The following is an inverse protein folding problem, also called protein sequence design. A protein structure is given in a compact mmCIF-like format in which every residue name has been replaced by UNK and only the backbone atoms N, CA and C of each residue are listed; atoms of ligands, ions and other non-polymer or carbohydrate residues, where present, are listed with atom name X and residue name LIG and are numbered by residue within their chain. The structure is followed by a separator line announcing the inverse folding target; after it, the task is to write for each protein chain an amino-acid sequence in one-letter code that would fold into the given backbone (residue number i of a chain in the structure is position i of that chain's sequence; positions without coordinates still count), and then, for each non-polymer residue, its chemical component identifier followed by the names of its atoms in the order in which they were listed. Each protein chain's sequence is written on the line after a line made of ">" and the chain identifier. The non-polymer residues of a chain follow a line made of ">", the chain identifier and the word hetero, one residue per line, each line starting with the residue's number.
data_IF_496613610617
#
_entry.id   IF_496613610617
#
_cell.length_a   1.000
_cell.length_b   1.000
_cell.length_c   1.000
_cell.angle_alpha   90.00
_cell.angle_beta   90.00
_cell.angle_gamma   90.00
#
_symmetry.space_group_name_H-M   'P 1'
#
loop_
_entity.id
_entity.type
_entity.pdbx_description
1 polymer ?
#
# COMPACT_ATOMS: atom_id res chain seq x y z
N UNK A 1 -19.97 -2.31 34.57
CA UNK A 1 -19.00 -2.29 33.64
C UNK A 1 -19.43 -2.79 32.32
N UNK A 2 -20.03 -2.40 31.34
CA UNK A 2 -20.94 -2.81 29.95
C UNK A 2 -19.62 -3.38 29.39
N UNK A 3 -19.00 -4.08 29.03
CA UNK A 3 -18.37 -4.56 27.76
C UNK A 3 -19.39 -4.30 26.48
N UNK A 4 -19.12 -3.20 26.09
CA UNK A 4 -19.55 -2.88 24.93
C UNK A 4 -18.99 -4.07 23.86
N UNK A 5 -20.86 -4.61 22.99
CA UNK A 5 -20.35 -5.40 22.32
C UNK A 5 -19.60 -4.79 21.02
N UNK A 6 -18.42 -5.33 20.34
CA UNK A 6 -17.70 -5.17 19.18
C UNK A 6 -18.63 -5.22 18.14
N UNK A 7 -18.93 -3.61 17.84
CA UNK A 7 -19.44 -2.94 16.29
C UNK A 7 -19.12 -4.21 15.62
N UNK A 8 -20.19 -4.80 14.60
CA UNK A 8 -20.52 -5.79 13.96
C UNK A 8 -20.42 -4.85 12.50
N UNK A 9 -19.10 -4.68 12.39
CA UNK A 9 -18.63 -4.46 11.32
C UNK A 9 -19.24 -5.32 10.29
N UNK A 10 -19.93 -5.13 8.82
CA UNK A 10 -20.13 -6.81 7.85
C UNK A 10 -18.68 -6.92 7.22
N UNK A 11 -17.83 -7.88 7.55
CA UNK A 11 -17.13 -8.46 6.73
C UNK A 11 -17.20 -8.10 5.47
N UNK A 12 -18.35 -8.03 4.39
CA UNK A 12 -18.70 -7.45 3.17
C UNK A 12 -18.25 -5.78 2.84
N UNK A 13 -18.00 -5.20 4.13
CA UNK A 13 -18.19 -3.43 3.54
C UNK A 13 -16.39 -3.47 3.22
N UNK A 14 -15.60 -4.61 3.92
CA UNK A 14 -13.96 -4.71 3.79
C UNK A 14 -13.46 -5.06 2.00
N UNK A 15 -14.29 -5.71 1.76
CA UNK A 15 -14.35 -6.88 0.40
C UNK A 15 -14.29 -5.48 -0.55
N UNK A 16 -13.34 -5.34 -1.90
CA UNK A 16 -13.54 -5.18 -2.83
C UNK A 16 -14.77 -5.77 -3.31
N UNK A 17 -15.39 -4.79 -4.44
CA UNK A 17 -16.94 -5.01 -4.79
C UNK A 17 -16.74 -5.90 -6.14
N UNK A 18 -15.32 -6.22 -6.54
CA UNK A 18 -14.78 -6.70 -7.54
C UNK A 18 -14.96 -8.38 -7.23
N UNK A 19 -15.38 -8.95 -7.90
CA UNK A 19 -14.94 -10.82 -7.87
C UNK A 19 -13.73 -11.23 -7.67
N UNK A 20 -13.92 -12.97 -7.55
CA UNK A 20 -12.10 -13.14 -8.14
C UNK A 20 -11.67 -12.72 -9.07
N UNK A 21 -12.78 -13.11 -10.47
CA UNK A 21 -12.43 -12.83 -11.45
C UNK A 21 -13.08 -11.48 -12.22
N UNK A 22 -11.91 -10.77 -11.60
CA UNK A 22 -12.19 -8.90 -11.88
C UNK A 22 -11.49 -8.56 -13.10
N UNK A 23 -11.80 -7.62 -13.74
CA UNK A 23 -10.88 -7.18 -15.22
C UNK A 23 -9.64 -6.92 -14.82
N UNK A 24 -9.07 -6.88 -13.85
CA UNK A 24 -7.47 -6.72 -13.43
C UNK A 24 -7.02 -8.42 -13.67
N UNK A 25 -7.87 -9.24 -13.10
CA UNK A 25 -7.17 -10.75 -13.40
C UNK A 25 -7.48 -11.63 -14.44
N UNK A 26 -8.52 -11.10 -15.78
CA UNK A 26 -8.59 -11.16 -16.74
C UNK A 26 -7.41 -10.49 -17.76
N UNK A 27 -6.99 -9.50 -17.40
CA UNK A 27 -6.04 -8.29 -17.96
C UNK A 27 -4.57 -9.12 -17.81
N UNK A 28 -4.29 -9.53 -16.52
CA UNK A 28 -3.03 -9.75 -16.24
C UNK A 28 -2.82 -11.54 -16.84
N UNK A 29 -4.28 -12.38 -16.69
CA UNK A 29 -4.03 -13.87 -17.57
C UNK A 29 -3.86 -13.79 -18.56
N UNK A 30 -4.55 -12.87 -19.61
CA UNK A 30 -4.62 -12.98 -20.97
C UNK A 30 -2.90 -12.41 -21.34
N UNK A 31 -2.57 -11.73 -20.48
CA UNK A 31 -0.87 -11.02 -20.88
C UNK A 31 0.20 -12.37 -20.55
N UNK A 32 -0.45 -12.99 -19.56
CA UNK A 32 0.67 -14.09 -18.98
C UNK A 32 0.21 -14.93 -19.96
N UNK A 33 -1.26 -15.63 -20.63
CA UNK A 33 -1.33 -16.14 -21.58
C UNK A 33 -0.45 -16.09 -23.20
N UNK A 34 -0.33 -14.70 -23.49
CA UNK A 34 0.67 -14.26 -24.17
C UNK A 34 1.84 -14.02 -24.45
N UNK A 35 2.61 -13.66 -23.12
CA UNK A 35 3.71 -14.30 -23.25
C UNK A 35 4.20 -15.74 -23.16
N UNK A 36 3.06 -16.67 -22.40
CA UNK A 36 3.69 -18.03 -22.35
C UNK A 36 3.70 -18.68 -24.30
N UNK A 37 2.92 -17.86 -24.79
CA UNK A 37 2.65 -18.32 -26.65
C UNK A 37 3.65 -17.91 -27.32
N UNK A 38 4.35 -16.54 -27.07
CA UNK A 38 5.52 -16.01 -27.34
C UNK A 38 6.78 -16.73 -27.14
N UNK A 39 6.86 -16.81 -25.87
CA UNK A 39 8.09 -17.77 -25.26
C UNK A 39 8.00 -19.41 -26.03
N UNK A 40 6.50 -19.95 -25.63
CA UNK A 40 7.11 -21.14 -26.56
C UNK A 40 7.16 -21.37 -28.20
N UNK A 41 6.87 -20.06 -28.67
CA UNK A 41 7.24 -19.80 -30.07
C UNK A 41 8.97 -19.68 -29.98
N UNK A 42 9.37 -19.15 -29.30
CA UNK A 42 10.69 -18.89 -29.38
C UNK A 42 11.58 -20.47 -29.04
N UNK A 43 11.17 -20.90 -28.03
CA UNK A 43 11.67 -22.63 -27.53
C UNK A 43 10.51 -23.17 -26.88
N UNK A 44 10.36 -23.99 -27.12
CA UNK A 44 8.94 -25.25 -26.05
C UNK A 44 9.23 -24.94 -25.17
N UNK A 45 10.86 -24.84 -24.16
CA UNK A 45 11.35 -25.23 -23.02
C UNK A 45 11.00 -23.99 -22.27
N UNK A 46 10.69 -22.71 -22.81
CA UNK A 46 10.49 -21.62 -22.23
C UNK A 46 9.41 -21.23 -20.93
N UNK A 47 8.23 -21.96 -21.71
CA UNK A 47 7.05 -21.53 -20.98
C UNK A 47 7.11 -22.36 -19.39
N UNK A 48 7.43 -23.53 -19.47
CA UNK A 48 8.13 -24.28 -18.51
C UNK A 48 8.89 -23.58 -16.93
N UNK A 49 10.16 -23.04 -17.98
CA UNK A 49 11.07 -22.36 -17.29
C UNK A 49 10.38 -21.21 -16.78
N UNK A 50 9.77 -20.12 -17.24
CA UNK A 50 8.54 -18.88 -16.59
C UNK A 50 7.79 -19.67 -15.61
N UNK A 51 7.31 -20.54 -15.88
CA UNK A 51 6.11 -21.18 -14.63
C UNK A 51 7.37 -21.55 -13.60
N UNK A 52 8.32 -22.08 -13.46
CA UNK A 52 9.26 -22.51 -12.36
C UNK A 52 9.36 -21.21 -11.53
N UNK A 53 10.08 -20.16 -12.53
CA UNK A 53 10.36 -19.07 -11.92
C UNK A 53 9.33 -17.92 -11.16
N UNK A 54 8.04 -18.80 -11.84
CA UNK A 54 6.73 -17.84 -10.94
C UNK A 54 6.67 -18.42 -9.70
N UNK A 55 6.50 -19.98 -9.76
CA UNK A 55 6.35 -20.57 -8.54
C UNK A 55 7.41 -20.72 -7.17
N UNK A 56 8.53 -20.21 -7.93
CA UNK A 56 9.82 -20.07 -6.83
C UNK A 56 9.46 -18.38 -6.31
N UNK A 57 8.67 -17.42 -7.28
CA UNK A 57 8.98 -15.48 -6.80
C UNK A 57 7.63 -16.08 -5.97
N UNK A 58 6.28 -17.22 -5.96
CA UNK A 58 5.14 -16.53 -5.24
C UNK A 58 5.66 -17.72 -4.03
N UNK A 59 6.26 -18.75 -3.56
CA UNK A 59 7.21 -19.61 -2.60
C UNK A 59 7.82 -18.52 -1.59
N UNK A 60 8.56 -17.47 -2.36
CA UNK A 60 9.38 -16.48 -1.55
C UNK A 60 8.66 -15.86 -0.98
N UNK A 61 7.25 -15.34 -1.92
CA UNK A 61 6.67 -13.90 -1.52
C UNK A 61 5.31 -14.20 -0.17
N UNK A 62 5.13 -15.61 -0.15
CA UNK A 62 4.00 -16.39 0.78
C UNK A 62 4.46 -16.43 2.29
N UNK A 63 5.57 -15.96 2.81
CA UNK A 63 6.29 -16.12 4.07
C UNK A 63 6.23 -14.75 4.65
N UNK A 64 6.16 -13.96 3.48
CA UNK A 64 5.65 -12.61 3.95
C UNK A 64 4.63 -12.10 4.22
N UNK A 65 3.79 -12.68 2.78
CA UNK A 65 2.24 -12.09 2.50
C UNK A 65 1.37 -12.82 3.81
N UNK A 66 1.20 -13.42 4.41
CA UNK A 66 0.15 -14.08 5.22
C UNK A 66 0.59 -13.30 6.85
N UNK A 67 1.78 -12.96 7.04
CA UNK A 67 1.71 -12.37 8.52
C UNK A 67 1.38 -11.05 8.06
N UNK A 68 1.69 -10.25 6.80
CA UNK A 68 1.34 -8.66 6.82
C UNK A 68 -0.23 -9.05 6.85
N UNK A 69 -0.84 -9.81 6.02
CA UNK A 69 -2.47 -9.84 6.01
C UNK A 69 -3.07 -9.64 6.80
N UNK A 70 -2.12 -10.57 8.41
CA UNK A 70 -2.88 -10.96 9.68
C UNK A 70 -2.89 -9.85 10.43
N UNK A 71 -1.46 -9.23 9.97
CA UNK A 71 -1.19 -8.07 10.43
C UNK A 71 -2.36 -6.85 10.52
N UNK A 72 -2.64 -6.47 9.18
CA UNK A 72 -3.49 -5.71 8.47
C UNK A 72 -4.92 -5.83 9.49
N UNK A 73 -5.33 -7.47 9.09
CA UNK A 73 -6.61 -7.97 9.83
C UNK A 73 -6.36 -7.09 11.58
N UNK A 74 -6.00 -7.69 12.04
CA UNK A 74 -5.42 -7.22 13.59
C UNK A 74 -5.41 -5.51 14.11
N UNK A 75 -4.74 -4.80 12.97
CA UNK A 75 -4.90 -3.18 12.91
C UNK A 75 -6.41 -2.88 12.61
N UNK A 76 -7.52 -3.45 12.08
CA UNK A 76 -8.37 -3.30 11.76
C UNK A 76 -9.21 -3.12 12.96
N UNK A 77 -9.05 -3.95 14.43
CA UNK A 77 -9.83 -3.91 15.15
C UNK A 77 -9.28 -3.31 16.33
N UNK A 78 -7.96 -3.39 16.61
CA UNK A 78 -7.06 -2.66 17.39
C UNK A 78 -7.36 -0.88 17.10
N UNK A 79 -6.37 -0.20 15.70
CA UNK A 79 -7.19 0.90 15.44
C UNK A 79 -9.26 1.79 15.75
N UNK A 80 -8.75 2.44 16.57
CA UNK A 80 -10.10 3.09 16.87
C UNK A 80 -10.37 3.89 15.71
N UNK A 81 -11.43 3.71 14.78
CA UNK A 81 -12.35 4.49 13.54
C UNK A 81 -11.93 5.78 13.85
N UNK A 82 -12.48 6.17 15.40
CA UNK A 82 -12.62 7.46 15.89
C UNK A 82 -11.57 8.26 15.97
N UNK A 83 -10.48 7.32 16.72
CA UNK A 83 -9.52 8.00 16.53
C UNK A 83 -8.53 8.55 15.15
N UNK A 84 -8.96 7.67 14.28
CA UNK A 84 -8.86 8.15 12.93
C UNK A 84 -9.25 9.24 12.40
N UNK A 85 -11.06 9.05 11.88
CA UNK A 85 -11.46 10.18 11.89
C UNK A 85 -11.17 11.38 12.21
N UNK A 86 -11.02 11.33 13.80
CA UNK A 86 -10.43 12.72 14.39
C UNK A 86 -9.63 13.33 13.77
N UNK A 87 -8.67 12.78 13.71
CA UNK A 87 -6.74 13.04 13.53
C UNK A 87 -6.77 13.53 12.30
N UNK A 88 -7.59 12.14 11.08
CA UNK A 88 -7.27 12.83 9.68
C UNK A 88 -8.41 12.48 9.29
N UNK A 89 -9.24 13.13 9.46
CA UNK A 89 -10.66 13.10 8.68
C UNK A 89 -11.13 14.45 8.08
N UNK A 90 -12.19 15.12 7.41
CA UNK A 90 -12.15 15.62 6.70
C UNK A 90 -12.03 17.50 7.23
N UNK A 91 -12.25 17.42 8.73
CA UNK A 91 -11.73 18.03 9.34
C UNK A 91 -10.24 18.74 10.18
N UNK A 92 -9.43 17.70 9.46
CA UNK A 92 -7.86 17.97 10.58
C UNK A 92 -7.19 18.67 9.86
N UNK A 93 -7.37 19.70 8.42
CA UNK A 93 -6.52 20.52 7.66
C UNK A 93 -5.19 19.78 7.39
N UNK A 94 -4.49 21.01 7.12
CA UNK A 94 -2.97 20.54 6.96
C UNK A 94 -2.49 19.62 7.87
N UNK A 95 -2.12 20.48 9.12
CA UNK A 95 -1.41 19.10 10.03
C UNK A 95 -1.62 17.58 9.61
N UNK A 96 -3.03 17.01 9.45
CA UNK A 96 -3.55 15.86 9.61
C UNK A 96 -2.31 15.56 7.89
N UNK A 97 -2.03 15.75 7.06
CA UNK A 97 -1.54 16.10 5.81
C UNK A 97 0.06 15.84 6.13
N UNK A 98 0.93 16.57 6.65
CA UNK A 98 1.78 16.44 7.15
C UNK A 98 2.31 14.93 8.35
N UNK A 99 1.04 14.82 9.24
CA UNK A 99 1.11 13.30 10.01
C UNK A 99 1.30 12.36 9.39
N UNK A 100 0.57 12.49 8.31
CA UNK A 100 0.05 11.50 7.24
C UNK A 100 1.41 11.08 6.49
N UNK A 101 1.98 11.99 5.82
CA UNK A 101 3.07 11.99 5.37
C UNK A 101 4.33 11.02 5.96
N UNK A 102 4.52 11.66 7.58
CA UNK A 102 5.11 11.15 8.30
C UNK A 102 5.20 9.96 9.03
N UNK A 103 3.74 9.51 8.87
CA UNK A 103 3.33 8.06 9.27
C UNK A 103 3.92 7.26 7.89
N UNK A 104 3.67 7.77 7.07
CA UNK A 104 4.16 6.60 5.62
C UNK A 104 5.35 6.45 5.29
N UNK A 105 6.46 7.54 5.86
CA UNK A 105 7.68 7.44 5.80
C UNK A 105 8.33 6.41 6.65
N UNK A 106 7.60 6.31 7.71
CA UNK A 106 7.95 5.27 9.28
C UNK A 106 7.51 3.57 9.07
N UNK A 107 6.20 4.06 7.59
CA UNK A 107 5.70 2.69 7.85
C UNK A 107 6.71 1.19 7.39
N UNK A 108 7.10 0.55 7.92
CA UNK A 108 7.83 -0.57 7.71
C UNK A 108 7.26 -1.34 6.45
N UNK A 109 8.13 -1.95 5.96
CA UNK A 109 7.41 -3.39 5.13
C UNK A 109 6.98 -2.64 3.53
N UNK A 110 6.97 -3.62 2.37
CA UNK A 110 6.69 -3.52 1.38
C UNK A 110 4.84 -3.05 1.01
N UNK A 111 4.51 -3.27 -0.31
CA UNK A 111 3.54 -2.96 -0.81
C UNK A 111 2.46 -3.82 -0.31
N UNK A 112 3.16 -4.97 0.14
CA UNK A 112 2.24 -6.50 1.02
C UNK A 112 1.26 -5.88 2.45
N UNK A 113 2.47 -4.84 2.85
CA UNK A 113 1.95 -4.47 4.06
C UNK A 113 1.22 -2.91 4.04
N UNK A 114 1.80 -1.99 3.09
CA UNK A 114 1.25 -0.61 2.94
C UNK A 114 -0.44 -0.58 2.36
N UNK A 115 -0.51 -1.05 1.35
CA UNK A 115 -2.10 -1.00 0.61
C UNK A 115 -2.82 -1.78 1.58
N UNK A 116 -2.92 -2.92 2.26
CA UNK A 116 -3.77 -3.18 3.16
C UNK A 116 -3.47 -2.11 4.35
N UNK A 117 -2.67 -1.68 4.69
CA UNK A 117 -2.43 -0.50 6.04
C UNK A 117 -3.45 0.86 5.69
N UNK A 118 -3.78 1.30 4.20
CA UNK A 118 -3.70 2.33 3.47
C UNK A 118 -5.74 1.82 3.47
N UNK A 119 -6.05 0.66 2.96
CA UNK A 119 -7.29 0.20 3.72
C UNK A 119 -8.39 0.67 4.61
N UNK A 120 -7.47 0.09 5.36
CA UNK A 120 -7.91 0.16 6.54
C UNK A 120 -8.10 1.36 7.29
N UNK A 121 -6.91 2.23 6.99
CA UNK A 121 -7.42 3.92 7.19
C UNK A 121 -8.65 4.16 6.84
N UNK A 122 -8.44 4.22 5.33
CA UNK A 122 -9.60 4.77 4.49
C UNK A 122 -10.77 4.36 4.92
N UNK A 123 -11.08 2.87 5.50
CA UNK A 123 -12.45 2.55 5.90
C UNK A 123 -12.24 2.81 7.70
N UNK A 124 -11.22 3.25 8.28
CA UNK A 124 -11.51 3.90 9.53
C UNK A 124 -11.65 5.56 9.50
N UNK A 125 -12.06 6.08 8.61
CA UNK A 125 -12.53 7.49 8.24
C UNK A 125 -11.29 8.26 7.52
N UNK A 126 -10.38 8.10 7.21
CA UNK A 126 -9.56 9.28 6.84
C UNK A 126 -9.51 9.61 5.19
N UNK A 127 -9.61 10.85 5.57
CA UNK A 127 -10.07 11.60 4.31
C UNK A 127 -8.65 11.61 3.15
N UNK A 128 -9.14 11.54 1.81
CA UNK A 128 -8.61 11.57 1.02
C UNK A 128 -7.09 11.81 0.74
N UNK A 129 -6.91 13.14 1.21
CA UNK A 129 -5.94 14.31 1.16
C UNK A 129 -4.91 13.26 1.82
N UNK A 130 -5.14 13.52 3.67
CA UNK A 130 -3.81 12.41 4.20
C UNK A 130 -3.83 11.02 3.82
N UNK A 131 -4.63 10.59 3.29
CA UNK A 131 -4.56 9.05 2.43
C UNK A 131 -3.15 9.02 1.32
N UNK A 132 -3.52 10.26 0.48
CA UNK A 132 -2.93 10.29 -0.72
C UNK A 132 -1.12 10.86 -0.09
N UNK A 133 -1.33 11.52 0.86
CA UNK A 133 -0.42 12.36 1.36
C UNK A 133 0.65 10.81 1.98
N UNK A 134 0.07 10.28 2.80
CA UNK A 134 0.90 9.01 3.23
C UNK A 134 1.45 8.27 2.03
N UNK A 135 0.58 7.82 1.26
CA UNK A 135 0.77 6.56 0.08
C UNK A 135 1.85 7.31 -0.15
N UNK A 136 2.18 8.66 -0.71
CA UNK A 136 3.32 9.46 -1.66
C UNK A 136 4.18 8.97 -0.84
N UNK A 137 4.60 9.66 0.14
CA UNK A 137 5.53 9.82 1.48
C UNK A 137 6.13 8.29 2.14
N UNK A 138 5.05 7.51 1.57
CA UNK A 138 5.61 6.21 1.73
C UNK A 138 6.58 5.54 0.26
N UNK A 139 5.84 6.05 -0.81
CA UNK A 139 6.22 5.53 -2.26
C UNK A 139 7.73 6.33 -2.12
N UNK A 140 7.81 7.47 -2.06
CA UNK A 140 9.16 8.61 -2.26
C UNK A 140 9.89 8.18 -0.68
N UNK A 141 9.53 7.56 0.32
CA UNK A 141 10.67 7.51 1.21
C UNK A 141 10.87 6.85 2.15
N UNK A 142 9.72 5.58 2.04
CA UNK A 142 9.97 4.41 2.18
C UNK A 142 11.33 3.82 3.47
N UNK A 143 11.51 4.07 4.41
CA UNK A 143 12.29 3.74 5.71
C UNK A 143 13.19 2.89 5.00
N UNK A 144 12.21 1.69 5.10
CA UNK A 144 13.10 0.34 4.69
C UNK A 144 14.03 0.56 3.27
N UNK A 145 13.17 0.51 2.27
CA UNK A 145 13.62 0.83 0.92
C UNK A 145 15.38 1.99 0.81
N UNK A 146 15.12 3.11 1.84
CA UNK A 146 16.29 3.47 1.91
C UNK A 146 17.10 2.75 2.64
N UNK A 147 17.31 2.10 4.02
CA UNK A 147 18.20 0.96 4.44
C UNK A 147 18.21 0.24 3.85
N UNK A 148 17.70 -0.72 2.90
CA UNK A 148 17.92 -1.76 2.63
C UNK A 148 18.52 -1.76 1.07
N UNK A 149 18.50 -1.00 0.39
CA UNK A 149 18.60 -0.59 -1.19
C UNK A 149 19.56 0.60 -1.79
N UNK A 150 18.59 1.70 -1.39
CA UNK A 150 18.96 3.49 -1.49
C UNK A 150 20.44 3.37 -0.95
N UNK A 151 20.60 3.45 0.36
CA UNK A 151 21.80 3.92 1.16
C UNK A 151 23.22 3.17 1.01
N UNK A 152 23.11 1.32 0.82
CA UNK A 152 23.98 0.24 0.36
C UNK A 152 24.76 0.77 -1.00
N UNK A 153 23.81 0.86 -1.66
CA UNK A 153 24.07 0.45 -3.35
C UNK A 153 24.39 1.93 -3.89
N UNK A 154 23.91 3.22 -3.29
CA UNK A 154 23.99 4.44 -4.22
C UNK A 154 24.79 5.54 -2.69
N UNK A 155 24.69 5.47 -2.06
CA UNK A 155 25.45 5.93 -0.88
C UNK A 155 24.11 7.21 -0.14
N UNK A 156 24.56 7.32 0.60
CA UNK A 156 24.36 8.08 1.84
C UNK A 156 23.81 10.05 0.99
N UNK A 157 24.76 10.31 0.47
CA UNK A 157 24.85 11.40 -0.20
C UNK A 157 23.82 11.48 -1.21
N UNK A 158 23.56 10.15 -1.82
CA UNK A 158 22.44 10.47 -3.24
C UNK A 158 21.17 10.40 -2.77
N UNK A 159 20.80 9.73 -1.23
CA UNK A 159 19.78 9.19 -0.65
C UNK A 159 19.02 11.00 -0.06
N UNK A 160 20.30 11.82 0.51
CA UNK A 160 20.16 12.74 0.86
C UNK A 160 19.20 13.84 0.01
N UNK A 161 20.05 14.15 -0.82
CA UNK A 161 19.99 15.17 -2.44
C UNK A 161 18.61 14.67 -2.95
N UNK A 162 18.15 13.47 -3.10
CA UNK A 162 16.73 12.87 -3.81
C UNK A 162 15.67 13.24 -2.35
N UNK A 163 16.35 13.15 -1.26
CA UNK A 163 15.26 13.05 -0.65
C UNK A 163 14.91 14.12 -0.17
N UNK A 164 15.75 15.26 0.07
CA UNK A 164 15.42 17.00 0.30
C UNK A 164 15.17 17.23 -1.50
N UNK A 165 14.57 16.75 -2.48
CA UNK A 165 14.55 16.97 -3.44
C UNK A 165 13.03 16.66 -3.89
N UNK A 166 12.71 16.02 -2.63
CA UNK A 166 10.97 15.11 -3.49
C UNK A 166 10.47 15.44 -1.86
N UNK A 167 10.96 15.94 -1.02
CA UNK A 167 10.10 15.99 0.01
C UNK A 167 8.69 16.84 0.35
N UNK A 168 9.07 17.95 -0.75
CA UNK A 168 7.21 18.52 -0.60
C UNK A 168 6.48 17.78 -0.93
N UNK A 169 6.96 16.78 -2.09
CA UNK A 169 5.37 16.34 -3.07
C UNK A 169 4.38 15.68 -2.35
N UNK A 170 4.71 15.11 -0.90
CA UNK A 170 3.61 14.33 -0.29
C UNK A 170 2.86 15.21 0.16
N UNK A 171 3.11 16.41 0.45
CA UNK A 171 2.63 17.41 1.10
C UNK A 171 1.99 18.07 0.13
N UNK A 172 1.82 18.15 -0.91
CA UNK A 172 1.54 19.17 -1.90
C UNK A 172 0.48 18.23 -2.37
N UNK A 173 0.97 16.97 -3.14
CA UNK A 173 -0.14 16.01 -3.45
C UNK A 173 -1.49 15.69 -2.70
N UNK A 174 -1.30 15.78 -1.36
CA UNK A 174 -2.37 15.60 -0.31
C UNK A 174 -3.44 16.73 -0.04
N UNK A 175 -2.47 18.17 -0.28
CA UNK A 175 -3.03 19.20 -0.15
C UNK A 175 -3.59 19.76 -1.73
N UNK A 176 -3.47 19.27 -3.12
CA UNK A 176 -4.23 18.95 -3.76
C UNK A 176 -5.50 18.59 -3.96
N UNK A 177 -5.35 17.08 -3.85
CA UNK A 177 -6.26 16.08 -3.23
C UNK A 177 -7.07 17.12 -2.40
N UNK A 178 -6.95 17.36 -1.26
CA UNK A 178 -8.24 18.56 -0.20
C UNK A 178 -8.74 19.38 -0.88
N UNK A 179 -8.03 20.09 -1.91
CA UNK A 179 -8.74 21.11 -2.88
C UNK A 179 -9.85 20.94 -4.16
N UNK A 180 -9.46 19.80 -4.62
CA UNK A 180 -10.37 19.34 -5.78
C UNK A 180 -11.04 18.32 -5.27
N UNK A 181 -11.07 17.77 -4.30
CA UNK A 181 -11.87 16.50 -3.95
C UNK A 181 -12.43 16.29 -2.35
N UNK A 182 -12.86 17.71 -2.25
CA UNK A 182 -13.32 18.04 -1.25
C UNK A 182 -14.52 17.44 -1.10
N UNK A 183 -14.52 16.38 -0.94
CA UNK A 183 -15.61 15.18 -0.18
C UNK A 183 -16.06 15.23 1.64
#
# INVERSE_FOLDING_TARGET
>A
MKLSEPANMPYNAAMPRGGIFDVSFLILSSLAVVFAVVAYVKDPSLPLIGARNGLALLWFIIPRLVPALILAGMLQVVIPQETVARYFGRRSGFGAICMASVAGVITPGGPMVSVPLLVVLSNSGMALGPLVAYMTAWSLFGMQRIIAWEAPLMGWHFVAVRTAASLIFPIVAGWLVTLYFNE
#
